data_IF_995105780907
#
_entry.id   IF_995105780907
#
_cell.length_a   1.000
_cell.length_b   1.000
_cell.length_c   1.000
_cell.angle_alpha   90.00
_cell.angle_beta   90.00
_cell.angle_gamma   90.00
#
_symmetry.space_group_name_H-M   'P 1'
#
loop_
_entity.id
_entity.type
_entity.pdbx_description
1 polymer ?
#
# COMPACT_ATOMS: atom_id res chain seq x y z
N UNK A 1 -22.87 -7.85 7.04
CA UNK A 1 -22.10 -8.77 6.35
C UNK A 1 -20.63 -8.31 6.36
N UNK A 2 -19.06 -9.07 6.77
CA UNK A 2 -17.66 -8.46 6.57
C UNK A 2 -17.39 -8.29 4.97
N UNK A 3 -17.92 -8.56 4.13
CA UNK A 3 -17.66 -8.28 3.03
C UNK A 3 -18.30 -6.72 2.28
N UNK A 4 -19.24 -6.37 3.03
CA UNK A 4 -20.51 -4.99 2.94
C UNK A 4 -19.80 -4.15 3.27
N UNK A 5 -19.12 -4.61 4.93
CA UNK A 5 -18.49 -3.70 5.62
C UNK A 5 -17.48 -3.26 4.88
N UNK A 6 -16.40 -4.31 4.68
CA UNK A 6 -15.06 -4.06 3.97
C UNK A 6 -15.11 -3.61 2.37
N UNK A 7 -16.02 -2.95 2.00
CA UNK A 7 -16.39 -2.77 0.49
C UNK A 7 -15.81 -3.56 -0.23
N UNK A 8 -15.74 -4.53 0.04
CA UNK A 8 -15.07 -6.25 -0.52
C UNK A 8 -15.84 -5.90 -2.25
N UNK A 9 -17.19 -5.88 -2.24
CA UNK A 9 -17.97 -6.39 -3.21
C UNK A 9 -17.55 -5.66 -4.65
N UNK A 10 -17.24 -4.40 -4.36
CA UNK A 10 -16.74 -3.23 -5.45
C UNK A 10 -15.48 -4.19 -5.73
N UNK A 11 -14.29 -4.37 -4.66
CA UNK A 11 -13.11 -4.47 -5.11
C UNK A 11 -13.30 -5.83 -5.78
N UNK A 12 -13.84 -6.66 -5.71
CA UNK A 12 -13.87 -8.40 -6.10
C UNK A 12 -14.46 -7.93 -7.43
N UNK A 13 -15.43 -6.98 -7.59
CA UNK A 13 -16.04 -6.61 -9.19
C UNK A 13 -14.77 -6.66 -10.06
N UNK A 14 -13.98 -5.43 -9.18
CA UNK A 14 -13.45 -5.01 -10.22
C UNK A 14 -11.82 -6.18 -10.69
N UNK A 15 -11.81 -6.82 -9.81
CA UNK A 15 -10.69 -7.73 -10.07
C UNK A 15 -11.53 -8.73 -10.77
N UNK A 16 -12.87 -9.38 -11.07
CA UNK A 16 -12.85 -10.02 -11.85
C UNK A 16 -13.39 -9.23 -13.13
N UNK A 17 -13.31 -8.09 -13.66
CA UNK A 17 -13.79 -7.33 -14.71
C UNK A 17 -12.55 -7.51 -15.36
N UNK A 18 -11.11 -7.07 -14.70
CA UNK A 18 -10.07 -7.08 -15.35
C UNK A 18 -9.30 -8.46 -15.33
N UNK A 19 -9.87 -9.63 -14.62
CA UNK A 19 -9.73 -10.85 -15.06
C UNK A 19 -10.51 -11.53 -16.44
N UNK A 20 -11.35 -10.95 -16.62
CA UNK A 20 -12.10 -11.25 -17.83
C UNK A 20 -11.40 -10.39 -19.18
N UNK A 21 -10.70 -9.52 -18.74
CA UNK A 21 -10.86 -8.58 -19.83
C UNK A 21 -9.00 -8.97 -19.99
N UNK A 22 -8.30 -8.99 -19.07
CA UNK A 22 -6.73 -9.45 -19.10
C UNK A 22 -6.16 -10.99 -18.63
N UNK A 23 -6.85 -11.61 -18.48
CA UNK A 23 -6.75 -12.85 -17.89
C UNK A 23 -6.43 -12.78 -16.26
N UNK A 24 -6.23 -11.81 -16.12
CA UNK A 24 -5.45 -11.76 -14.44
C UNK A 24 -6.83 -11.09 -14.10
N UNK A 25 -6.76 -11.01 -12.42
CA UNK A 25 -7.83 -9.92 -11.68
C UNK A 25 -7.01 -10.56 -10.02
N UNK A 26 -6.44 -9.12 -9.50
CA UNK A 26 -5.42 -9.42 -7.99
C UNK A 26 -6.47 -8.73 -7.17
N UNK A 27 -6.08 -9.16 -5.88
CA UNK A 27 -6.46 -8.59 -4.86
C UNK A 27 -6.18 -8.57 -3.92
N UNK A 28 -5.51 -7.75 -3.00
CA UNK A 28 -4.74 -7.41 -1.78
C UNK A 28 -5.10 -7.45 -0.53
N UNK A 29 -5.07 -8.06 0.15
CA UNK A 29 -5.84 -8.34 1.82
C UNK A 29 -6.19 -9.70 1.84
N UNK A 30 -6.32 -9.47 3.56
CA UNK A 30 -7.58 -8.52 4.32
C UNK A 30 -6.82 -7.60 4.71
N UNK A 31 -6.81 -6.74 4.85
CA UNK A 31 -5.72 -5.85 6.32
C UNK A 31 -7.14 -4.87 7.24
N UNK A 32 -6.47 -5.03 8.19
CA UNK A 32 -7.24 -4.17 9.23
C UNK A 32 -7.01 -2.76 8.82
N UNK A 33 -8.39 -2.16 9.13
CA UNK A 33 -8.33 -0.81 8.96
C UNK A 33 -9.02 -0.22 9.83
N UNK A 34 -8.57 0.65 11.12
CA UNK A 34 -9.32 1.39 11.44
C UNK A 34 -10.21 2.56 11.11
N UNK A 35 -11.80 2.37 11.78
CA UNK A 35 -12.26 3.12 10.88
C UNK A 35 -13.19 4.05 11.76
N UNK A 36 -12.73 5.58 12.22
CA UNK A 36 -13.53 6.27 13.00
C UNK A 36 -15.09 6.29 12.57
N UNK A 37 -16.10 5.80 13.22
CA UNK A 37 -17.76 5.94 13.35
C UNK A 37 -17.81 7.48 14.39
N UNK A 38 -18.21 8.65 13.66
CA UNK A 38 -18.35 9.21 14.34
C UNK A 38 -20.04 9.30 14.41
N UNK A 39 -20.14 9.18 16.20
CA UNK A 39 -21.10 8.78 17.03
C UNK A 39 -21.54 10.45 17.86
N UNK A 40 -22.20 11.08 17.59
CA UNK A 40 -23.00 12.16 18.90
C UNK A 40 -23.79 11.42 20.12
N UNK A 41 -23.63 11.67 21.23
CA UNK A 41 -24.52 11.20 22.20
C UNK A 41 -24.97 12.38 22.98
N UNK A 42 -26.18 11.75 23.25
CA UNK A 42 -27.35 13.11 24.03
C UNK A 42 -27.36 13.06 25.13
N UNK A 43 -26.59 13.46 26.20
CA UNK A 43 -26.75 13.04 27.56
C UNK A 43 -28.57 13.37 28.29
N UNK A 44 -28.87 13.05 29.49
CA UNK A 44 -30.12 13.10 29.81
C UNK A 44 -30.80 14.61 29.81
N UNK A 45 -29.43 15.63 30.23
CA UNK A 45 -29.68 16.91 30.24
C UNK A 45 -29.76 17.53 29.06
N UNK A 46 -29.56 16.83 27.99
CA UNK A 46 -29.80 17.60 26.61
C UNK A 46 -28.22 17.91 26.19
N UNK A 47 -27.59 17.50 26.34
CA UNK A 47 -25.92 17.95 26.18
C UNK A 47 -25.78 17.24 25.02
N UNK A 48 -25.51 18.04 23.80
CA UNK A 48 -24.55 16.83 22.80
C UNK A 48 -23.42 16.45 22.83
N UNK A 49 -22.45 15.61 23.43
CA UNK A 49 -21.30 15.11 23.29
C UNK A 49 -20.58 14.46 21.73
N UNK A 50 -19.44 14.66 21.21
CA UNK A 50 -18.93 13.87 20.06
C UNK A 50 -17.74 13.16 21.02
N UNK A 51 -18.41 12.07 20.65
CA UNK A 51 -17.54 10.28 20.83
C UNK A 51 -17.33 9.60 19.67
N UNK A 52 -16.25 9.86 19.01
CA UNK A 52 -16.22 8.79 18.10
C UNK A 52 -15.13 7.57 19.01
N UNK A 53 -16.10 6.62 17.82
CA UNK A 53 -15.98 5.01 18.14
C UNK A 53 -14.72 4.73 17.15
N UNK A 54 -13.32 4.49 17.59
CA UNK A 54 -13.16 3.44 16.37
C UNK A 54 -13.11 2.02 16.18
N UNK A 55 -13.83 1.80 14.85
CA UNK A 55 -14.32 0.27 14.98
C UNK A 55 -12.32 -0.44 13.83
N UNK A 56 -12.56 -1.49 14.24
CA UNK A 56 -11.31 -2.48 13.02
C UNK A 56 -12.23 -2.99 11.73
N UNK A 57 -12.08 -2.96 10.78
CA UNK A 57 -12.74 -3.60 9.51
C UNK A 57 -11.63 -3.86 8.67
N UNK A 58 -12.01 -5.46 8.53
CA UNK A 58 -11.39 -5.81 7.36
C UNK A 58 -11.40 -5.26 5.67
N UNK A 59 -10.10 -4.40 5.20
CA UNK A 59 -10.27 -4.35 4.19
C UNK A 59 -9.39 -4.92 3.19
N UNK A 60 -10.21 -5.17 1.88
CA UNK A 60 -9.51 -5.57 0.55
C UNK A 60 -9.32 -4.39 -0.32
N UNK A 61 -8.23 -4.57 -1.22
CA UNK A 61 -8.04 -3.61 -2.21
C UNK A 61 -7.97 -4.40 -3.47
N UNK A 62 -8.47 -4.03 -4.33
CA UNK A 62 -8.32 -4.22 -6.07
C UNK A 62 -6.63 -3.96 -6.38
N UNK A 63 -6.10 -4.47 -7.01
CA UNK A 63 -5.01 -4.01 -7.45
C UNK A 63 -4.90 -4.07 -9.33
N UNK A 64 -4.57 -3.37 -9.75
CA UNK A 64 -4.88 -3.39 -11.39
C UNK A 64 -3.16 -4.04 -11.77
N UNK A 65 -3.59 -5.26 -12.63
CA UNK A 65 -2.36 -6.18 -13.02
C UNK A 65 -1.23 -5.03 -13.52
N UNK A 66 -1.44 -3.83 -14.25
CA UNK A 66 -0.61 -3.19 -14.31
C UNK A 66 0.36 -2.30 -13.25
N UNK A 67 -0.17 -2.41 -12.47
CA UNK A 67 0.19 -1.65 -10.96
C UNK A 67 1.16 -2.71 -10.06
N UNK A 68 1.06 -4.09 -10.42
CA UNK A 68 1.35 -5.33 -9.58
C UNK A 68 2.83 -6.00 -10.71
N UNK A 69 3.51 -6.19 -10.06
CA UNK A 69 5.19 -6.56 -10.81
C UNK A 69 5.35 -7.62 -9.67
N UNK A 70 5.03 -9.18 -9.61
CA UNK A 70 5.60 -9.93 -8.85
C UNK A 70 7.10 -10.48 -9.56
N UNK A 71 7.55 -10.89 -8.88
CA UNK A 71 9.21 -11.89 -9.29
C UNK A 71 8.70 -12.84 -10.84
N UNK A 72 9.77 -12.00 -12.13
CA UNK A 72 9.49 -12.56 -13.24
C UNK A 72 10.15 -14.03 -12.76
N UNK A 73 10.55 -14.58 -12.20
CA UNK A 73 11.37 -16.36 -11.89
C UNK A 73 10.08 -17.01 -11.43
N UNK A 74 9.26 -16.50 -10.43
CA UNK A 74 7.98 -17.31 -9.81
C UNK A 74 6.81 -17.36 -10.88
N UNK A 75 6.74 -18.80 -10.98
CA UNK A 75 5.14 -19.15 -11.60
C UNK A 75 3.81 -18.79 -10.74
N UNK A 76 4.56 -18.56 -9.52
CA UNK A 76 2.93 -18.71 -8.57
C UNK A 76 3.41 -17.49 -7.68
N UNK A 77 2.58 -16.67 -6.82
CA UNK A 77 2.72 -15.82 -5.94
C UNK A 77 3.43 -16.03 -4.79
N UNK A 78 2.72 -17.80 -4.42
CA UNK A 78 3.93 -18.11 -3.34
C UNK A 78 5.01 -18.49 -3.83
N UNK A 79 5.05 -18.44 -4.69
CA UNK A 79 6.58 -18.93 -4.95
C UNK A 79 7.66 -17.45 -5.23
N UNK A 80 7.36 -16.30 -5.22
CA UNK A 80 7.84 -14.91 -5.22
C UNK A 80 8.71 -14.26 -4.39
N UNK A 81 9.94 -14.70 -4.43
CA UNK A 81 10.88 -14.05 -3.68
C UNK A 81 10.35 -12.62 -3.35
N UNK A 82 9.92 -11.51 -4.15
CA UNK A 82 9.20 -10.51 -3.59
C UNK A 82 8.25 -10.15 -4.99
N UNK A 83 6.78 -9.18 -4.49
CA UNK A 83 6.04 -8.31 -4.82
C UNK A 83 6.46 -6.87 -5.20
N UNK A 84 5.93 -6.35 -6.15
CA UNK A 84 6.38 -4.69 -5.95
C UNK A 84 4.65 -4.08 -6.61
N UNK A 85 3.95 -3.60 -5.27
CA UNK A 85 3.15 -2.29 -5.92
C UNK A 85 3.34 -0.83 -5.91
N UNK A 86 2.86 -0.61 -7.27
CA UNK A 86 2.99 0.65 -7.89
C UNK A 86 1.78 1.41 -7.22
N UNK A 87 2.19 2.54 -6.50
CA UNK A 87 0.65 3.30 -6.08
C UNK A 87 0.77 4.53 -6.61
N UNK A 88 -0.05 5.45 -7.51
CA UNK A 88 -0.33 6.43 -7.76
C UNK A 88 -1.11 7.52 -6.82
N UNK A 89 -0.22 8.27 -6.04
CA UNK A 89 -0.64 9.55 -5.05
C UNK A 89 -0.69 10.92 -5.82
N UNK A 90 -1.37 11.43 -5.48
CA UNK A 90 -1.63 12.94 -5.23
C UNK A 90 -0.79 13.58 -3.97
N UNK A 91 -0.42 14.94 -4.30
CA UNK A 91 0.45 15.45 -3.03
C UNK A 91 -0.24 15.32 -1.43
N UNK A 92 -1.84 15.20 -1.81
CA UNK A 92 -2.54 14.63 -0.44
C UNK A 92 -2.46 13.51 -0.04
N UNK A 93 -2.40 12.70 -0.46
CA UNK A 93 -2.11 11.04 -0.36
C UNK A 93 -1.05 10.67 0.30
N UNK A 94 0.07 11.36 -0.53
CA UNK A 94 1.30 11.53 -0.41
C UNK A 94 1.83 11.97 1.67
N UNK A 95 1.00 13.06 1.52
CA UNK A 95 1.54 13.54 3.19
C UNK A 95 0.58 12.89 4.02
N UNK A 96 -0.67 12.07 3.67
CA UNK A 96 -1.32 11.65 4.43
C UNK A 96 -0.38 10.38 5.12
N UNK A 97 0.40 9.75 4.72
CA UNK A 97 1.37 8.71 4.88
C UNK A 97 1.78 9.16 6.21
N UNK A 98 1.86 10.19 6.54
CA UNK A 98 2.92 10.54 7.99
C UNK A 98 2.08 10.09 8.94
N UNK A 99 0.48 10.32 8.82
CA UNK A 99 -0.16 9.77 9.86
C UNK A 99 0.05 8.11 10.03
N UNK A 100 0.36 7.56 9.46
CA UNK A 100 0.52 5.94 9.64
C UNK A 100 1.89 5.42 10.14
N UNK A 101 1.84 4.20 10.75
CA UNK A 101 3.27 4.44 11.92
C UNK A 101 4.17 3.42 10.79
N UNK A 102 5.02 4.33 11.27
CA UNK A 102 6.75 3.59 10.70
C UNK A 102 6.86 4.38 9.37
N UNK A 103 5.93 5.73 9.30
CA UNK A 103 6.26 6.04 8.08
C UNK A 103 7.82 7.19 8.57
N UNK A 104 8.16 7.93 7.87
CA UNK A 104 9.34 8.67 7.95
C UNK A 104 8.68 10.28 7.62
N UNK A 105 8.26 11.58 8.11
CA UNK A 105 7.91 12.52 7.72
C UNK A 105 9.06 13.48 6.96
N UNK A 106 10.18 13.13 7.31
CA UNK A 106 11.22 13.87 6.73
C UNK A 106 11.64 13.30 5.33
N UNK A 107 11.36 11.99 5.33
CA UNK A 107 11.51 11.25 3.91
C UNK A 107 10.43 11.89 3.06
N UNK A 108 9.21 11.56 3.30
CA UNK A 108 7.98 11.95 2.92
C UNK A 108 8.12 13.58 2.21
N UNK A 109 8.25 14.82 3.11
CA UNK A 109 8.97 16.21 2.92
C UNK A 109 9.52 16.66 1.92
N UNK A 110 10.74 15.47 1.92
CA UNK A 110 12.15 15.49 0.80
C UNK A 110 11.50 14.84 -0.52
N UNK A 111 10.37 14.21 -0.69
CA UNK A 111 9.74 13.30 -2.15
C UNK A 111 9.04 14.24 -2.56
N UNK A 112 8.07 15.63 -1.61
CA UNK A 112 7.30 16.76 -1.98
C UNK A 112 7.81 18.01 -2.53
N UNK A 113 8.91 17.66 -2.14
CA UNK A 113 10.33 18.83 -2.03
C UNK A 113 10.44 19.05 -3.82
N UNK A 114 11.17 17.52 -3.99
CA UNK A 114 11.79 17.13 -5.67
C UNK A 114 11.05 17.07 -6.53
N UNK A 115 9.58 17.04 -5.96
CA UNK A 115 8.72 17.08 -7.40
C UNK A 115 7.99 15.71 -7.57
N UNK A 116 6.79 15.85 -8.47
CA UNK A 116 6.10 14.84 -8.79
C UNK A 116 7.13 14.09 -9.80
N UNK A 117 7.29 12.52 -9.86
CA UNK A 117 7.97 11.60 -10.50
C UNK A 117 7.31 10.66 -11.46
N UNK A 118 5.78 10.89 -11.39
CA UNK A 118 5.15 9.28 -12.00
C UNK A 118 5.34 10.17 -13.06
N UNK A 119 5.57 8.77 -14.05
CA UNK A 119 5.77 8.41 -15.76
C UNK A 119 4.72 7.74 -16.33
N UNK A 120 3.98 8.34 -16.84
CA UNK A 120 3.08 7.17 -17.54
C UNK A 120 3.35 6.26 -18.44
N UNK A 121 3.62 5.18 -18.25
CA UNK A 121 4.08 3.86 -19.26
C UNK A 121 3.94 4.17 -20.96
N UNK A 122 4.38 4.39 -22.02
CA UNK A 122 3.60 3.99 -23.08
C UNK A 122 2.68 2.99 -24.09
N UNK A 123 1.98 2.49 -23.14
CA UNK A 123 1.09 1.19 -23.04
C UNK A 123 -0.11 1.85 -22.22
N UNK A 124 0.37 2.50 -20.86
CA UNK A 124 -1.00 3.14 -20.32
C UNK A 124 -1.69 4.04 -21.04
N UNK A 125 -0.37 4.84 -22.20
CA UNK A 125 -1.08 5.55 -23.06
C UNK A 125 -2.68 5.21 -24.08
N UNK A 126 -1.91 4.08 -24.73
CA UNK A 126 -2.82 4.00 -25.83
C UNK A 126 -3.72 2.78 -25.64
N UNK A 127 -4.25 2.56 -24.56
CA UNK A 127 -5.29 2.19 -23.72
C UNK A 127 -6.03 3.06 -22.91
N UNK A 128 -5.60 4.18 -22.67
CA UNK A 128 -6.48 5.34 -22.20
C UNK A 128 -6.92 6.11 -23.25
N UNK A 129 -7.99 6.00 -23.70
CA UNK A 129 -8.89 7.09 -24.60
C UNK A 129 -8.09 8.47 -24.86
N UNK A 130 -7.58 9.31 -25.19
CA UNK A 130 -6.82 9.80 -25.68
C UNK A 130 -7.55 10.98 -25.40
N UNK A 131 -8.37 11.67 -24.27
CA UNK A 131 -9.36 12.40 -24.37
C UNK A 131 -9.45 12.68 -22.35
N UNK A 132 -8.35 12.23 -22.36
CA UNK A 132 -8.31 12.68 -20.14
C UNK A 132 -6.51 12.49 -19.92
N UNK A 133 -5.76 13.88 -20.78
CA UNK A 133 -4.21 13.74 -20.58
C UNK A 133 -4.28 15.20 -19.45
N UNK A 134 -5.18 15.18 -18.25
CA UNK A 134 -5.13 16.11 -17.29
C UNK A 134 -4.23 15.10 -16.24
N UNK A 135 -3.31 16.27 -16.09
CA UNK A 135 -2.63 16.20 -14.52
C UNK A 135 -1.62 14.65 -14.07
N UNK A 136 -0.90 14.48 -14.92
CA UNK A 136 0.11 13.41 -14.64
C UNK A 136 1.55 14.10 -14.10
N UNK A 137 1.46 15.19 -14.44
CA UNK A 137 2.68 15.80 -13.86
C UNK A 137 2.39 16.71 -12.21
N UNK A 138 1.60 16.25 -11.68
CA UNK A 138 1.00 16.29 -10.04
C UNK A 138 1.18 14.80 -9.30
N UNK A 139 1.47 13.55 -9.79
CA UNK A 139 1.24 12.60 -8.98
C UNK A 139 2.46 11.83 -8.85
N UNK A 140 2.56 11.48 -7.71
CA UNK A 140 3.82 10.99 -7.21
C UNK A 140 4.05 9.13 -7.66
N UNK A 141 4.76 8.61 -7.91
CA UNK A 141 5.23 7.50 -8.06
C UNK A 141 5.69 6.41 -6.90
N UNK A 142 4.76 5.78 -6.06
CA UNK A 142 5.07 5.20 -5.23
C UNK A 142 5.32 3.42 -5.16
N UNK A 143 6.47 3.18 -4.63
CA UNK A 143 6.90 1.70 -4.86
C UNK A 143 6.77 0.84 -3.59
N UNK A 144 5.61 -0.22 -3.03
CA UNK A 144 4.93 -0.90 -2.04
C UNK A 144 5.80 -2.06 -2.24
N UNK A 145 6.74 -2.68 -1.77
CA UNK A 145 8.18 -3.64 -1.64
C UNK A 145 7.66 -4.75 -0.97
N UNK A 146 7.20 -5.87 -0.82
CA UNK A 146 6.88 -6.85 -0.28
C UNK A 146 7.66 -8.15 -1.10
N UNK A 147 8.99 -8.96 -0.16
CA UNK A 147 9.53 -9.68 -0.28
C UNK A 147 10.76 -9.65 1.25
N UNK A 148 11.92 -10.80 0.38
CA UNK A 148 12.90 -11.42 1.54
C UNK A 148 13.64 -10.42 1.43
N UNK A 149 14.53 -10.37 2.64
CA UNK A 149 15.89 -10.21 2.06
C UNK A 149 17.28 -10.38 3.52
N UNK A 150 17.97 -10.21 3.37
CA UNK A 150 19.23 -10.46 4.51
C UNK A 150 18.59 -9.86 5.93
N UNK A 151 19.69 -9.98 6.92
CA UNK A 151 19.14 -9.71 8.05
C UNK A 151 20.02 -8.73 8.51
N UNK A 152 21.13 -8.89 7.53
CA UNK A 152 22.02 -7.81 7.21
C UNK A 152 21.55 -6.37 6.57
N UNK A 153 21.12 -6.65 4.83
CA UNK A 153 20.89 -5.36 4.53
C UNK A 153 19.29 -4.63 5.38
N UNK A 154 18.45 -5.83 5.98
CA UNK A 154 17.28 -4.94 6.58
C UNK A 154 17.70 -4.11 7.90
N UNK A 155 19.06 -4.61 8.55
CA UNK A 155 19.65 -3.59 9.96
C UNK A 155 19.95 -2.44 9.25
N UNK A 156 20.96 -2.40 8.39
CA UNK A 156 21.48 -1.66 7.30
C UNK A 156 21.01 -0.12 6.78
N UNK A 157 19.07 -0.81 6.42
CA UNK A 157 17.70 0.29 6.26
C UNK A 157 17.27 0.19 7.49
N UNK A 158 17.85 0.18 8.48
CA UNK A 158 17.21 0.87 9.94
C UNK A 158 15.95 0.23 10.37
N UNK A 159 15.66 -1.45 9.84
CA UNK A 159 14.62 -1.91 10.33
C UNK A 159 15.15 -3.13 11.82
N UNK A 160 14.69 -3.03 13.20
CA UNK A 160 15.09 -3.40 13.82
C UNK A 160 14.48 -4.78 14.00
N UNK A 161 15.68 -5.51 14.01
CA UNK A 161 15.07 -7.23 13.93
C UNK A 161 15.76 -7.57 15.38
N UNK A 162 15.11 -8.79 15.84
CA UNK A 162 16.02 -9.03 17.05
C UNK A 162 17.07 -9.81 16.92
N UNK A 163 18.00 -9.63 18.16
CA UNK A 163 19.43 -10.01 18.42
C UNK A 163 19.54 -11.76 17.90
N UNK A 164 18.25 -12.26 18.28
CA UNK A 164 18.06 -13.47 17.42
C UNK A 164 18.18 -14.45 16.21
N UNK A 165 17.83 -13.10 15.27
CA UNK A 165 18.14 -13.31 13.87
C UNK A 165 19.27 -12.98 13.68
N UNK A 166 20.38 -14.20 12.92
CA UNK A 166 21.53 -14.30 12.15
C UNK A 166 21.27 -13.20 10.98
N UNK A 167 23.09 -12.44 10.85
CA UNK A 167 22.83 -11.90 9.57
C UNK A 167 22.40 -12.39 8.25
N UNK A 168 23.15 -13.80 8.19
CA UNK A 168 22.20 -14.82 7.57
C UNK A 168 21.12 -14.71 6.97
N UNK A 169 20.16 -14.86 8.04
CA UNK A 169 18.97 -15.67 7.95
C UNK A 169 17.84 -14.22 7.03
N UNK A 170 17.22 -14.75 6.66
CA UNK A 170 16.22 -14.33 5.74
C UNK A 170 14.95 -13.68 6.43
N UNK A 171 15.14 -12.64 6.16
CA UNK A 171 13.46 -11.58 6.68
C UNK A 171 12.64 -11.15 5.41
N UNK A 172 11.14 -11.51 5.53
CA UNK A 172 10.49 -10.70 5.10
C UNK A 172 10.15 -9.17 5.32
N UNK A 173 10.06 -8.46 4.91
CA UNK A 173 9.89 -7.27 4.70
C UNK A 173 8.98 -6.45 4.34
N UNK A 174 8.36 -5.25 4.06
CA UNK A 174 7.54 -4.54 3.40
C UNK A 174 8.23 -2.88 3.43
N UNK A 175 8.54 -2.40 2.51
CA UNK A 175 9.50 -1.24 2.37
C UNK A 175 8.69 -0.26 1.63
N UNK A 176 8.34 0.89 1.51
CA UNK A 176 7.66 1.97 0.81
C UNK A 176 8.74 3.13 -0.02
N UNK A 177 8.54 3.40 -1.20
CA UNK A 177 9.89 3.94 -1.73
C UNK A 177 9.33 4.97 -2.56
N UNK A 178 9.75 6.13 -2.49
CA UNK A 178 9.30 7.31 -3.84
C UNK A 178 10.57 7.58 -3.71
N UNK A 179 10.93 7.49 -5.59
CA UNK A 179 12.05 7.94 -6.26
C UNK A 179 13.46 7.53 -5.18
N UNK A 180 14.27 7.71 -5.15
CA UNK A 180 15.30 7.66 -4.33
C UNK A 180 14.91 7.67 -2.66
N UNK A 181 13.88 8.19 -2.37
CA UNK A 181 13.74 7.68 -0.22
C UNK A 181 12.61 6.82 -0.17
N UNK A 182 13.33 6.18 0.62
CA UNK A 182 12.65 5.47 1.91
C UNK A 182 11.52 5.92 2.41
N UNK A 183 10.43 5.72 2.23
CA UNK A 183 9.36 6.20 3.21
C UNK A 183 9.05 5.46 4.48
N UNK A 184 8.72 4.20 4.45
CA UNK A 184 8.87 3.05 5.09
C UNK A 184 9.75 2.08 4.95
N UNK A 185 10.44 1.32 6.14
CA UNK A 185 10.76 -0.07 6.27
C UNK A 185 10.51 -0.67 7.63
N UNK A 186 9.75 -2.18 7.34
CA UNK A 186 9.39 -2.92 8.16
C UNK A 186 9.43 -4.41 8.32
N UNK A 187 9.46 -5.24 9.21
CA UNK A 187 9.61 -6.59 9.07
C UNK A 187 7.99 -6.69 8.65
N UNK A 188 7.44 -7.80 7.98
CA UNK A 188 6.67 -8.11 7.53
C UNK A 188 5.37 -8.25 8.80
N UNK A 189 4.36 -8.09 8.78
CA UNK A 189 3.52 -8.13 10.04
C UNK A 189 2.74 -9.28 9.55
N UNK A 190 2.58 -9.78 8.86
CA UNK A 190 1.69 -11.33 8.60
C UNK A 190 2.78 -13.00 8.86
N UNK A 191 3.97 -12.66 8.15
CA UNK A 191 4.60 -13.62 7.62
C UNK A 191 6.42 -13.30 8.03
N UNK A 192 6.79 -12.92 9.24
CA UNK A 192 7.91 -12.13 10.02
C UNK A 192 9.61 -13.31 9.42
N UNK A 193 9.06 -14.16 9.62
CA UNK A 193 9.96 -14.98 9.37
C UNK A 193 10.01 -16.17 8.50
N UNK A 194 10.97 -16.76 7.87
CA UNK A 194 10.61 -17.88 6.85
C UNK A 194 11.22 -19.15 7.49
#
# INVERSE_FOLDING_TARGET
DQIDESKGSSEIRNALLESALLGTGIVKGPFNFNKKLHKWETSEDGERSYNPLEVRVPRIEFVSCWDFYPDPSATNVEECEFVVHRHKMNKSQLRQLRNMPYFDEDAIRTCIQMGANYEEKDFESQLKDDSRSEDYETNFEVLEYWGIMDAEHARDVGIDLPDTVDDLDEVQINAWVCGSQLLRAVVNPFTPYR
#
